data_IF_793971588070
#
_entry.id   IF_793971588070
#
_cell.length_a   1.000
_cell.length_b   1.000
_cell.length_c   1.000
_cell.angle_alpha   90.00
_cell.angle_beta   90.00
_cell.angle_gamma   90.00
#
_symmetry.space_group_name_H-M   'P 1'
#
loop_
_entity.id
_entity.type
_entity.pdbx_description
1 polymer ?
#
# COMPACT_ATOMS: atom_id res chain seq x y z
N UNK A 1 32.02 12.29 2.94
CA UNK A 1 30.87 12.18 2.91
C UNK A 1 29.97 12.96 2.49
N UNK A 2 29.60 12.72 1.08
CA UNK A 2 28.63 14.08 0.60
C UNK A 2 26.97 13.76 1.03
N UNK A 3 25.99 14.43 1.77
CA UNK A 3 25.02 15.22 2.32
C UNK A 3 24.51 15.12 1.45
N UNK A 4 23.46 14.07 0.75
CA UNK A 4 22.38 14.02 -0.34
C UNK A 4 21.12 14.90 0.65
N UNK A 5 21.42 15.75 -0.60
CA UNK A 5 20.29 16.65 -0.03
C UNK A 5 18.97 16.32 -0.88
N UNK A 6 17.78 15.76 0.48
CA UNK A 6 16.91 14.64 -0.13
C UNK A 6 15.79 15.84 -0.43
N UNK A 7 15.85 15.96 -1.15
CA UNK A 7 15.23 17.12 -2.53
C UNK A 7 13.40 16.56 -2.44
N UNK A 8 12.82 17.11 -1.63
CA UNK A 8 11.35 16.65 -0.98
C UNK A 8 10.46 17.30 -2.55
N UNK A 9 9.97 16.39 -3.59
CA UNK A 9 9.24 17.23 -4.50
C UNK A 9 7.71 17.26 -4.36
N UNK A 10 7.37 18.84 -3.13
CA UNK A 10 6.14 19.12 -2.79
C UNK A 10 5.33 18.95 -4.24
N UNK A 11 5.44 19.19 -5.32
CA UNK A 11 4.95 19.20 -6.51
C UNK A 11 4.91 17.77 -6.99
N UNK A 12 5.01 16.51 -6.65
CA UNK A 12 4.81 15.05 -6.88
C UNK A 12 4.03 14.81 -5.50
N UNK A 13 4.54 14.59 -4.61
CA UNK A 13 4.23 14.41 -3.23
C UNK A 13 2.85 14.81 -3.50
N UNK A 14 1.88 13.40 -3.26
CA UNK A 14 0.81 13.15 -2.89
C UNK A 14 0.16 12.89 -1.55
N UNK A 15 -0.89 12.83 -1.28
CA UNK A 15 -1.76 11.85 -0.10
C UNK A 15 -2.68 11.00 -0.77
N UNK A 16 -3.02 9.41 -0.62
CA UNK A 16 -4.12 9.41 -1.04
C UNK A 16 -4.68 8.43 -0.05
N UNK A 17 -6.15 8.88 0.46
CA UNK A 17 -6.90 7.58 1.04
C UNK A 17 -7.19 6.31 0.28
N UNK A 18 -6.45 5.24 0.91
CA UNK A 18 -6.82 3.99 0.48
C UNK A 18 -7.62 3.29 1.57
N UNK A 19 -8.85 2.71 1.11
CA UNK A 19 -9.82 1.80 1.41
C UNK A 19 -9.45 0.25 0.34
N UNK A 20 -9.55 -0.60 1.27
CA UNK A 20 -10.23 -2.05 0.80
C UNK A 20 -11.35 -1.93 0.25
N UNK A 21 -12.13 -2.07 -0.76
CA UNK A 21 -13.09 -2.66 -1.51
C UNK A 21 -13.46 -3.79 -1.42
N UNK A 22 -14.73 -4.31 -1.05
CA UNK A 22 -15.21 -5.65 -1.98
C UNK A 22 -16.57 -5.25 -3.04
N UNK A 23 -16.97 -6.43 -3.78
CA UNK A 23 -17.35 -5.74 -4.89
C UNK A 23 -18.88 -6.50 -3.82
N UNK A 24 -20.01 -6.02 -4.30
CA UNK A 24 -20.43 -4.28 -4.48
C UNK A 24 -19.80 -3.85 -3.18
N UNK A 25 -19.28 -2.70 -3.84
CA UNK A 25 -18.50 -1.53 -3.49
C UNK A 25 -18.55 -1.55 -2.06
N UNK A 26 -18.18 -1.77 -0.81
CA UNK A 26 -18.42 -2.07 0.53
C UNK A 26 -17.15 -1.82 0.93
N UNK A 27 -16.57 -1.20 1.14
CA UNK A 27 -15.21 -0.34 2.06
C UNK A 27 -15.31 -1.42 3.12
N UNK A 28 -14.21 -2.11 3.46
CA UNK A 28 -13.52 -3.33 4.31
C UNK A 28 -13.00 -2.56 4.98
N UNK A 29 -12.54 -2.46 6.12
CA UNK A 29 -11.40 -1.89 6.88
C UNK A 29 -10.20 -2.68 6.70
N UNK A 30 -9.21 -2.10 6.84
CA UNK A 30 -7.50 -3.28 7.15
C UNK A 30 -7.72 -4.22 7.98
N UNK A 31 -8.03 -5.63 7.93
CA UNK A 31 -8.04 -6.18 9.62
C UNK A 31 -6.79 -5.64 10.43
N UNK A 32 -7.52 -5.33 11.57
CA UNK A 32 -6.58 -5.12 12.80
C UNK A 32 -5.56 -5.85 12.87
N UNK A 33 -4.31 -5.20 13.12
CA UNK A 33 -2.97 -6.76 13.54
C UNK A 33 -2.60 -7.46 12.11
N UNK A 34 -2.95 -6.90 11.20
CA UNK A 34 -2.49 -7.99 9.87
C UNK A 34 -1.46 -7.07 8.93
N UNK A 35 -0.38 -8.00 8.69
CA UNK A 35 0.52 -7.63 8.10
C UNK A 35 0.28 -7.39 6.56
N UNK A 36 0.85 -6.31 5.71
CA UNK A 36 0.20 -5.76 4.54
C UNK A 36 1.61 -5.37 3.80
N UNK A 37 1.29 -5.09 2.48
CA UNK A 37 2.05 -4.72 1.57
C UNK A 37 1.23 -3.95 0.11
N UNK A 38 1.35 -2.83 0.08
CA UNK A 38 0.57 -1.91 -0.99
C UNK A 38 1.68 -1.93 -1.96
N UNK A 39 1.13 -2.12 -3.32
CA UNK A 39 1.82 -1.93 -4.36
C UNK A 39 1.65 -0.89 -5.61
N UNK A 40 1.98 0.20 -5.45
CA UNK A 40 1.57 0.64 -6.51
C UNK A 40 2.38 0.91 -7.67
N UNK A 41 2.12 0.72 -9.11
CA UNK A 41 2.99 0.06 -10.20
C UNK A 41 2.55 1.39 -11.34
N UNK A 42 3.32 2.37 -12.11
CA UNK A 42 3.08 2.80 -13.25
C UNK A 42 3.13 2.29 -14.55
N UNK A 43 2.81 2.44 -15.78
CA UNK A 43 3.28 1.97 -17.02
C UNK A 43 4.39 2.00 -17.30
N UNK A 44 5.36 2.32 -16.82
CA UNK A 44 6.72 2.49 -17.12
C UNK A 44 7.82 1.41 -16.15
N UNK A 45 7.00 0.89 -15.27
CA UNK A 45 7.23 -0.29 -14.53
C UNK A 45 8.20 0.41 -12.86
N UNK A 46 7.76 1.49 -13.10
CA UNK A 46 8.45 2.52 -11.50
C UNK A 46 6.84 1.97 -10.92
N UNK A 47 8.03 1.52 -9.47
CA UNK A 47 7.22 1.05 -8.14
C UNK A 47 7.22 1.65 -7.01
N UNK A 48 6.17 1.84 -6.26
CA UNK A 48 6.49 2.43 -5.16
C UNK A 48 5.45 1.67 -3.71
N UNK A 49 5.46 1.34 -2.33
CA UNK A 49 5.27 0.11 -1.92
C UNK A 49 4.78 1.18 -0.34
N UNK A 50 3.85 1.18 0.28
CA UNK A 50 2.98 0.97 1.39
C UNK A 50 3.20 -0.39 2.18
N UNK A 51 3.46 -0.06 3.45
CA UNK A 51 3.23 -2.07 4.53
C UNK A 51 3.17 -1.10 5.71
N UNK A 52 2.46 -2.28 6.27
CA UNK A 52 2.52 -2.91 7.91
C UNK A 52 3.73 -4.05 7.85
N UNK A 53 4.46 -3.90 9.13
CA UNK A 53 4.99 -5.45 9.07
C UNK A 53 5.22 -5.25 11.02
N UNK A 54 4.35 -5.98 11.67
CA UNK A 54 3.80 -5.72 12.93
C UNK A 54 3.62 -4.41 13.56
N UNK A 55 3.68 -3.92 14.58
CA UNK A 55 3.80 -2.32 14.76
C UNK A 55 4.52 -1.01 13.69
N UNK A 56 5.06 -1.71 12.96
CA UNK A 56 5.81 -0.77 12.00
C UNK A 56 4.97 -0.73 10.80
N UNK A 57 4.48 1.03 10.50
CA UNK A 57 4.14 1.26 9.52
C UNK A 57 5.23 2.10 8.47
N UNK A 58 5.40 2.01 6.78
CA UNK A 58 5.98 2.29 5.82
C UNK A 58 5.30 3.23 5.14
N UNK A 59 5.62 4.12 4.84
CA UNK A 59 4.64 5.29 3.48
C UNK A 59 3.32 5.25 3.92
N UNK A 60 2.67 4.90 5.19
CA UNK A 60 1.58 5.24 5.21
C UNK A 60 1.30 4.92 7.36
N UNK A 61 -0.03 5.43 7.40
CA UNK A 61 -0.55 5.81 8.58
C UNK A 61 -1.83 5.14 8.78
N UNK A 62 -2.57 4.81 10.02
CA UNK A 62 -3.86 4.24 9.99
C UNK A 62 -4.68 5.85 10.03
N UNK A 63 -6.34 5.39 9.18
CA UNK A 63 -6.77 7.17 9.50
C UNK A 63 -8.16 5.83 9.37
N UNK A 64 -8.65 6.03 10.61
CA UNK A 64 -9.86 5.55 11.16
C UNK A 64 -10.44 4.27 9.91
N UNK A 65 -11.09 3.95 9.30
CA UNK A 65 -11.46 2.65 8.56
C UNK A 65 -10.27 2.26 7.45
N UNK A 66 -9.49 3.25 7.01
CA UNK A 66 -8.77 3.77 6.07
C UNK A 66 -7.64 3.64 5.97
N UNK A 67 -6.57 3.58 5.01
CA UNK A 67 -5.15 4.15 5.14
C UNK A 67 -4.41 4.88 4.24
N UNK A 68 -3.82 6.03 5.21
CA UNK A 68 -3.52 7.51 4.58
C UNK A 68 -2.18 6.76 4.08
N UNK A 69 -1.97 7.23 2.71
CA UNK A 69 -0.92 6.59 2.06
C UNK A 69 0.19 7.70 1.49
N UNK A 70 1.50 7.83 2.02
CA UNK A 70 1.76 9.24 1.67
C UNK A 70 3.06 8.81 0.62
N UNK A 71 3.04 9.50 -0.79
CA UNK A 71 3.53 9.29 -1.54
C UNK A 71 5.04 10.60 -1.51
N UNK A 72 5.96 9.93 -0.63
CA UNK A 72 7.24 11.06 -0.63
C UNK A 72 7.85 10.42 -1.52
N UNK A 73 9.13 11.07 -2.22
CA UNK A 73 9.96 11.05 -2.58
C UNK A 73 9.83 9.67 -3.68
N UNK A 74 8.81 9.43 -4.00
CA UNK A 74 7.92 8.01 -4.56
C UNK A 74 8.78 7.89 -5.93
N UNK A 75 9.19 8.40 -6.67
CA UNK A 75 10.24 8.33 -7.72
C UNK A 75 8.93 7.55 -9.01
N UNK A 76 7.65 7.99 -8.95
CA UNK A 76 6.74 7.24 -10.13
C UNK A 76 6.87 8.53 -11.07
N UNK A 77 6.73 8.25 -12.16
CA UNK A 77 6.62 8.87 -13.37
C UNK A 77 4.77 9.12 -13.42
N UNK A 78 4.79 9.90 -14.56
CA UNK A 78 3.48 10.19 -14.88
C UNK A 78 2.56 9.26 -15.78
N UNK A 79 1.16 8.97 -15.46
CA UNK A 79 0.08 7.49 -15.76
C UNK A 79 -0.48 6.96 -14.68
N UNK A 80 -1.09 5.93 -15.48
CA UNK A 80 -2.34 5.51 -14.65
C UNK A 80 -1.60 4.55 -13.52
N UNK A 81 -1.87 5.01 -12.25
CA UNK A 81 -1.30 4.43 -10.69
C UNK A 81 -2.66 3.05 -10.79
N UNK A 82 -1.76 1.84 -10.77
CA UNK A 82 -2.10 0.52 -10.87
C UNK A 82 -1.80 -0.06 -9.05
N UNK A 83 -2.69 -0.58 -8.80
CA UNK A 83 -2.58 -0.91 -7.15
C UNK A 83 -2.90 -2.48 -7.00
N UNK A 84 -1.77 -3.04 -6.56
CA UNK A 84 -1.84 -4.50 -5.38
C UNK A 84 -1.84 -4.46 -4.26
N UNK A 85 -2.95 -4.88 -3.21
CA UNK A 85 -2.88 -5.47 -2.10
C UNK A 85 -2.10 -6.62 -1.65
N UNK A 86 -1.41 -7.06 -1.00
CA UNK A 86 -1.10 -8.11 -0.54
C UNK A 86 -1.11 -8.53 1.26
N UNK A 87 -2.48 -9.17 1.66
CA UNK A 87 -2.26 -9.09 2.86
C UNK A 87 -1.59 -10.33 3.38
N UNK A 88 -1.18 -10.73 4.79
CA UNK A 88 -0.42 -11.88 5.56
C UNK A 88 -1.27 -12.26 6.73
N UNK A 89 -2.63 -13.04 6.63
CA UNK A 89 -3.50 -13.51 7.67
C UNK A 89 -2.90 -14.59 8.26
N UNK A 90 -2.73 -14.27 9.80
CA UNK A 90 -3.12 -15.43 10.36
C UNK A 90 -4.31 -16.81 9.90
N UNK A 91 -3.85 -17.92 9.72
CA UNK A 91 -4.33 -18.81 9.73
C UNK A 91 -3.67 -20.39 10.19
N UNK A 92 -4.39 -20.79 10.63
CA UNK A 92 -4.18 -22.11 11.42
C UNK A 92 -4.31 -23.50 10.34
N UNK A 93 -4.87 -23.10 9.58
CA UNK A 93 -4.98 -24.71 8.92
C UNK A 93 -4.07 -24.36 7.98
N UNK A 94 -2.84 -23.36 7.53
CA UNK A 94 -1.87 -23.36 6.48
C UNK A 94 -0.53 -23.93 7.29
N UNK A 95 0.36 -24.87 7.04
CA UNK A 95 1.26 -25.31 7.46
C UNK A 95 2.38 -24.71 8.05
N UNK A 96 2.31 -23.34 7.90
CA UNK A 96 3.03 -22.27 8.33
C UNK A 96 2.42 -21.38 9.07
N UNK A 97 1.39 -21.42 9.43
CA UNK A 97 0.05 -20.58 10.11
C UNK A 97 -0.03 -18.99 9.35
N UNK A 98 -0.03 -19.05 8.01
CA UNK A 98 0.06 -17.27 6.87
C UNK A 98 -0.55 -18.02 6.18
N UNK A 99 -1.75 -17.41 5.57
CA UNK A 99 -2.38 -17.36 4.59
C UNK A 99 -1.98 -15.83 3.28
N UNK A 100 -1.62 -15.81 2.11
CA UNK A 100 -1.07 -14.55 1.77
C UNK A 100 -2.66 -14.52 0.81
N UNK A 101 -2.87 -13.14 0.62
CA UNK A 101 -4.16 -12.80 0.11
C UNK A 101 -3.85 -11.72 -0.73
N UNK A 102 -4.00 -11.72 -2.13
CA UNK A 102 -3.56 -10.91 -3.12
C UNK A 102 -5.37 -10.47 -3.82
N UNK A 103 -5.06 -8.56 -3.91
CA UNK A 103 -6.24 -8.19 -4.32
C UNK A 103 -5.68 -7.15 -5.07
N UNK A 104 -5.95 -7.45 -6.61
CA UNK A 104 -5.98 -6.23 -7.44
C UNK A 104 -6.50 -5.37 -7.79
N UNK A 105 -6.34 -3.85 -7.89
CA UNK A 105 -7.07 -2.85 -8.02
C UNK A 105 -7.97 -2.68 -9.36
N UNK A 106 -7.88 -3.61 -10.65
CA UNK A 106 -8.18 -3.08 -11.66
C UNK A 106 -9.62 -4.29 -11.76
N UNK A 107 -11.09 -3.60 -11.79
CA UNK A 107 -11.94 -4.87 -12.36
C UNK A 107 -11.73 -5.00 -13.57
N UNK A 108 -12.29 -6.38 -14.21
CA UNK A 108 -12.20 -6.54 -15.71
C UNK A 108 -12.71 -5.74 -16.72
#
# INVERSE_FOLDING_TARGET
>A
MATETRHINYKSDFVSVSASATLPAKIVPLPDGVDFVLTYTVKHGHTFTASRSGDAYKNCLPDGDALLVIFKDHGLCEGTLRRELHLQLINDLMPDGLQNVYYPADPA
#
